data_IF_546311815789
#
_entry.id   IF_546311815789
#
_cell.length_a   1.000
_cell.length_b   1.000
_cell.length_c   1.000
_cell.angle_alpha   90.00
_cell.angle_beta   90.00
_cell.angle_gamma   90.00
#
_symmetry.space_group_name_H-M   'P 1'
#
loop_
_entity.id
_entity.type
_entity.pdbx_description
1 polymer ?
#
# COMPACT_ATOMS: atom_id res chain seq x y z
N UNK A 1 16.64 -20.91 -7.01
CA UNK A 1 16.69 -20.01 -6.51
C UNK A 1 18.04 -19.29 -6.01
N UNK A 2 18.97 -19.21 -6.47
CA UNK A 2 20.31 -18.88 -5.76
C UNK A 2 20.92 -18.25 -4.38
N UNK A 3 20.00 -17.23 -3.76
CA UNK A 3 19.69 -16.29 -3.05
C UNK A 3 18.59 -15.91 -2.21
N UNK A 4 17.24 -17.22 -2.47
CA UNK A 4 16.31 -16.84 -1.77
C UNK A 4 16.22 -16.37 -0.59
N UNK A 5 17.50 -17.76 0.39
CA UNK A 5 17.26 -16.90 1.67
C UNK A 5 17.72 -16.03 2.35
N UNK A 6 18.36 -15.41 1.84
CA UNK A 6 19.20 -13.69 1.66
C UNK A 6 18.21 -12.74 1.85
N UNK A 7 16.95 -13.05 1.33
CA UNK A 7 15.76 -11.94 0.87
C UNK A 7 14.44 -12.35 1.52
N UNK A 8 14.38 -13.73 2.18
CA UNK A 8 13.45 -14.37 2.39
C UNK A 8 12.17 -13.19 2.99
N UNK A 9 12.50 -12.60 4.19
CA UNK A 9 12.04 -11.10 4.74
C UNK A 9 11.15 -10.33 3.72
N UNK A 10 11.80 -10.09 3.13
CA UNK A 10 11.15 -9.13 2.08
C UNK A 10 10.14 -9.71 0.86
N UNK A 11 10.78 -10.91 0.20
CA UNK A 11 9.89 -11.75 -0.50
C UNK A 11 8.16 -11.98 0.15
N UNK A 12 8.29 -12.02 1.49
CA UNK A 12 7.51 -12.87 2.63
C UNK A 12 6.72 -11.53 2.92
N UNK A 13 7.37 -10.23 3.44
CA UNK A 13 6.37 -9.12 3.33
C UNK A 13 5.85 -8.63 1.71
N UNK A 14 5.98 -8.36 0.78
CA UNK A 14 5.61 -8.58 -0.78
C UNK A 14 4.09 -9.36 -0.95
N UNK A 15 4.76 -10.54 -0.67
CA UNK A 15 3.66 -11.43 -1.03
C UNK A 15 2.66 -11.15 -0.09
N UNK A 16 2.93 -11.43 1.16
CA UNK A 16 1.59 -11.16 1.88
C UNK A 16 0.90 -9.75 1.98
N UNK A 17 1.65 -8.53 1.18
CA UNK A 17 0.53 -7.73 1.01
C UNK A 17 0.10 -7.85 0.06
N UNK A 18 0.64 -8.58 -0.61
CA UNK A 18 -0.60 -8.39 -2.29
C UNK A 18 -1.59 -9.46 -1.78
N UNK A 19 -1.24 -10.62 -1.23
CA UNK A 19 -2.14 -11.31 -0.28
C UNK A 19 -3.38 -10.60 0.32
N UNK A 20 -2.89 -9.99 1.06
CA UNK A 20 -3.92 -9.32 2.01
C UNK A 20 -4.48 -8.13 1.46
N UNK A 21 -4.14 -7.66 0.05
CA UNK A 21 -5.42 -6.87 -0.45
C UNK A 21 -6.66 -7.34 -0.92
N UNK A 22 -6.27 -8.52 -0.62
CA UNK A 22 -7.83 -9.39 -1.59
C UNK A 22 -9.02 -9.07 -0.56
N UNK A 23 -8.50 -9.64 0.48
CA UNK A 23 -10.05 -9.41 1.55
C UNK A 23 -10.01 -7.95 2.34
N UNK A 24 -8.93 -6.93 2.39
CA UNK A 24 -8.70 -6.38 2.40
C UNK A 24 -9.81 -4.95 1.49
N UNK A 25 -9.71 -4.81 0.48
CA UNK A 25 -10.58 -4.31 -1.00
C UNK A 25 -12.00 -5.02 -1.60
N UNK A 26 -12.28 -6.46 -1.28
CA UNK A 26 -13.26 -7.37 -1.06
C UNK A 26 -14.69 -6.57 -1.35
N UNK A 27 -14.98 -5.39 -0.55
CA UNK A 27 -15.70 -4.72 -0.25
C UNK A 27 -16.14 -3.82 -1.26
N UNK A 28 -15.43 -3.64 -1.88
CA UNK A 28 -15.24 -3.02 -3.15
C UNK A 28 -15.86 -3.25 -4.67
N UNK A 29 -15.62 -4.31 -4.72
CA UNK A 29 -15.64 -5.34 -6.01
C UNK A 29 -16.51 -6.20 -5.73
N UNK A 30 -17.01 -6.80 -4.57
CA UNK A 30 -18.21 -8.27 -3.91
C UNK A 30 -18.92 -7.81 -3.04
N UNK A 31 -18.85 -6.18 -2.05
CA UNK A 31 -20.12 -5.92 -1.67
C UNK A 31 -21.10 -6.06 -2.07
N UNK A 32 -22.57 -5.89 -0.94
CA UNK A 32 -23.68 -5.89 -1.11
C UNK A 32 -23.91 -4.92 -2.34
N UNK A 33 -22.97 -3.47 -1.97
CA UNK A 33 -23.43 -2.33 -2.85
C UNK A 33 -22.09 -1.89 -4.00
N UNK A 34 -21.73 -3.14 -3.89
CA UNK A 34 -20.39 -2.54 -4.86
C UNK A 34 -20.30 -1.80 -6.46
N UNK A 35 -19.98 -0.90 -6.36
CA UNK A 35 -20.17 -0.06 -7.52
C UNK A 35 -18.76 0.54 -7.63
N UNK A 36 -17.69 0.10 -8.01
CA UNK A 36 -16.00 0.67 -8.63
C UNK A 36 -16.07 1.37 -9.27
N UNK A 37 -15.64 2.64 -8.68
CA UNK A 37 -15.52 3.37 -9.71
C UNK A 37 -14.39 3.26 -10.54
N UNK A 38 -13.90 4.61 -11.67
CA UNK A 38 -13.24 4.50 -12.56
C UNK A 38 -11.93 4.80 -11.64
N UNK A 39 -12.20 5.72 -10.58
CA UNK A 39 -10.76 5.98 -9.53
C UNK A 39 -10.69 4.75 -8.89
N UNK A 40 -11.31 4.36 -7.88
CA UNK A 40 -10.93 2.59 -7.38
C UNK A 40 -10.44 2.02 -8.29
N UNK A 41 -10.68 1.77 -9.44
CA UNK A 41 -10.33 0.81 -10.86
C UNK A 41 -9.02 0.95 -10.84
N UNK A 42 -8.56 2.16 -11.10
CA UNK A 42 -7.38 3.06 -11.57
C UNK A 42 -6.26 2.81 -10.53
N UNK A 43 -6.77 3.02 -9.17
CA UNK A 43 -5.83 2.55 -8.27
C UNK A 43 -5.62 1.29 -7.91
N UNK A 44 -6.77 1.08 -7.58
CA UNK A 44 -5.98 -0.72 -7.85
C UNK A 44 -5.10 -1.59 -8.39
N UNK A 45 -5.41 -1.00 -9.70
CA UNK A 45 -4.87 -1.73 -11.09
C UNK A 45 -3.14 -0.77 -10.81
N UNK A 46 -3.04 0.50 -10.49
CA UNK A 46 -1.73 1.15 -10.34
C UNK A 46 -0.47 0.61 -9.33
N UNK A 47 -1.70 0.03 -8.03
CA UNK A 47 -1.34 -0.64 -6.34
C UNK A 47 -0.49 -1.96 -7.22
N UNK A 48 -1.21 -2.69 -7.83
CA UNK A 48 -1.14 -4.18 -8.10
C UNK A 48 0.06 -4.21 -8.67
N UNK A 49 0.11 -3.33 -9.90
CA UNK A 49 1.25 -2.96 -11.20
C UNK A 49 2.44 -2.87 -10.02
N UNK A 50 2.35 -1.74 -8.91
CA UNK A 50 3.48 -1.53 -8.46
C UNK A 50 4.28 -2.39 -7.18
N UNK A 51 3.46 -2.74 -6.78
CA UNK A 51 3.39 -4.10 -5.78
C UNK A 51 4.26 -5.59 -6.67
N UNK A 52 3.98 -5.24 -7.60
CA UNK A 52 4.27 -6.29 -8.13
C UNK A 52 5.70 -6.31 -9.15
N UNK A 53 5.67 -5.10 -9.87
CA UNK A 53 7.30 -4.64 -9.79
C UNK A 53 8.36 -4.44 -9.05
N UNK A 54 7.88 -4.33 -7.35
CA UNK A 54 8.59 -4.43 -6.42
C UNK A 54 9.14 -5.51 -6.37
N UNK A 55 7.88 -6.89 -6.27
CA UNK A 55 8.14 -8.07 -6.72
C UNK A 55 8.93 -8.45 -7.40
N UNK A 56 8.64 -8.11 -8.44
CA UNK A 56 9.98 -8.65 -9.49
C UNK A 56 11.31 -7.75 -9.52
N UNK A 57 11.23 -6.97 -9.01
CA UNK A 57 12.63 -6.36 -8.91
C UNK A 57 13.77 -7.01 -8.15
N UNK A 58 13.06 -7.72 -6.67
CA UNK A 58 13.45 -8.27 -5.85
C UNK A 58 13.58 -9.62 -6.84
N UNK A 59 12.91 -10.47 -7.42
CA UNK A 59 13.39 -11.67 -8.05
C UNK A 59 14.70 -11.45 -8.76
N UNK A 60 14.66 -10.24 -9.78
CA UNK A 60 15.94 -10.05 -10.48
C UNK A 60 17.09 -10.15 -9.69
N UNK A 61 17.25 -9.15 -8.72
CA UNK A 61 18.24 -9.01 -7.56
C UNK A 61 18.60 -10.70 -6.85
N UNK A 62 17.98 -10.77 -6.30
CA UNK A 62 17.97 -12.63 -5.84
C UNK A 62 18.59 -13.70 -7.11
N UNK A 63 18.18 -13.21 -8.66
CA UNK A 63 18.51 -14.08 -9.61
C UNK A 63 19.70 -13.36 -9.77
N UNK A 64 20.33 -12.42 -9.17
CA UNK A 64 21.84 -12.04 -9.34
C UNK A 64 21.65 -11.22 -11.48
N UNK A 65 20.73 -11.01 -11.68
CA UNK A 65 20.24 -10.31 -13.14
C UNK A 65 20.01 -8.78 -12.80
N UNK A 66 21.53 -8.22 -13.06
CA UNK A 66 21.22 -6.75 -12.51
C UNK A 66 21.20 -6.08 -13.80
N UNK A 67 21.60 -6.09 -14.69
CA UNK A 67 20.93 -5.45 -16.27
C UNK A 67 19.50 -5.36 -16.27
N UNK A 68 18.89 -6.22 -16.11
CA UNK A 68 17.49 -6.63 -16.17
C UNK A 68 16.89 -5.75 -15.23
N UNK A 69 17.34 -6.47 -14.10
CA UNK A 69 16.77 -5.12 -13.19
C UNK A 69 16.87 -3.47 -13.15
N UNK A 70 18.25 -3.00 -13.91
CA UNK A 70 18.53 -1.83 -13.98
C UNK A 70 17.18 -1.39 -15.52
N UNK A 71 17.28 -2.40 -16.53
CA UNK A 71 16.62 -1.65 -17.56
C UNK A 71 15.05 -1.77 -17.11
N UNK A 72 14.26 -2.30 -16.23
CA UNK A 72 12.72 -2.55 -15.87
C UNK A 72 12.60 -1.61 -14.73
N UNK A 73 13.48 -1.26 -13.77
CA UNK A 73 13.71 -0.65 -12.69
C UNK A 73 13.62 1.19 -13.47
N UNK A 74 14.03 1.43 -14.70
CA UNK A 74 13.75 2.17 -15.31
C UNK A 74 12.07 3.37 -15.20
N UNK A 75 11.15 1.59 -15.86
CA UNK A 75 9.68 1.84 -15.53
C UNK A 75 9.13 2.54 -14.01
N UNK A 76 9.54 2.77 -12.90
CA UNK A 76 9.69 3.30 -11.90
C UNK A 76 9.64 4.89 -11.76
N UNK A 77 9.99 5.58 -12.70
CA UNK A 77 10.41 6.40 -13.11
C UNK A 77 8.75 7.30 -13.70
N UNK A 78 8.34 6.50 -14.14
CA UNK A 78 6.75 6.38 -14.08
C UNK A 78 6.05 5.65 -13.15
N UNK A 79 5.80 5.07 -13.45
CA UNK A 79 5.11 3.98 -12.36
C UNK A 79 4.59 4.45 -11.07
N UNK A 80 6.20 5.49 -10.08
CA UNK A 80 6.11 5.82 -8.78
C UNK A 80 5.33 7.40 -8.86
N UNK A 81 5.60 8.54 -10.15
CA UNK A 81 4.98 9.56 -10.13
C UNK A 81 3.44 8.75 -10.53
N UNK A 82 2.91 8.09 -11.06
CA UNK A 82 1.71 7.82 -11.62
C UNK A 82 1.11 7.13 -10.39
N UNK A 83 1.83 6.21 -9.31
CA UNK A 83 0.94 5.79 -8.21
C UNK A 83 0.56 7.00 -7.13
N UNK A 84 1.50 8.15 -7.19
CA UNK A 84 1.28 9.11 -5.91
C UNK A 84 -0.23 9.84 -6.64
N UNK A 85 0.02 10.01 -8.11
CA UNK A 85 -1.31 10.79 -9.05
C UNK A 85 -2.17 10.00 -8.70
N UNK A 86 -2.55 8.37 -8.35
CA UNK A 86 -3.98 8.12 -8.54
C UNK A 86 -3.98 7.97 -7.29
N UNK A 87 -3.38 7.60 -6.04
CA UNK A 87 -3.56 8.02 -4.64
C UNK A 87 -4.11 9.11 -4.08
N UNK A 88 -3.68 10.67 -4.81
CA UNK A 88 -3.63 11.68 -4.68
C UNK A 88 -4.84 12.37 -5.13
N UNK A 89 -5.72 11.76 -6.37
CA UNK A 89 -6.75 11.95 -7.14
C UNK A 89 -7.45 11.18 -6.40
N UNK A 90 -7.38 9.77 -5.63
CA UNK A 90 -8.56 8.91 -4.92
C UNK A 90 -8.82 10.08 -3.51
N UNK A 91 -7.88 10.35 -2.93
CA UNK A 91 -8.17 11.16 -1.51
C UNK A 91 -8.90 12.85 -2.43
N UNK A 92 -8.53 13.62 -3.30
CA UNK A 92 -9.23 14.49 -3.69
C UNK A 92 -10.70 14.03 -3.81
N UNK A 93 -11.13 13.14 -4.57
CA UNK A 93 -12.16 12.76 -4.56
C UNK A 93 -12.94 12.41 -3.53
N UNK A 94 -12.87 11.49 -2.72
CA UNK A 94 -13.57 11.24 -1.64
C UNK A 94 -13.83 12.73 -0.79
N UNK A 95 -12.82 13.46 -0.50
CA UNK A 95 -13.06 14.70 0.30
C UNK A 95 -14.07 15.84 -0.40
N UNK A 96 -14.54 15.44 -1.90
CA UNK A 96 -15.26 16.17 -2.86
C UNK A 96 -16.77 15.29 -2.33
N UNK A 97 -16.53 13.86 -2.54
CA UNK A 97 -17.64 13.20 -1.58
C UNK A 97 -18.48 13.80 -0.78
N UNK A 98 -17.57 13.95 0.16
CA UNK A 98 -17.85 14.38 2.00
C UNK A 98 -18.18 15.66 2.05
N UNK A 99 -18.28 17.02 0.87
CA UNK A 99 -18.48 17.94 0.19
C UNK A 99 -19.61 18.05 0.38
N UNK A 100 -19.70 17.39 -0.87
CA UNK A 100 -21.07 17.15 -1.34
C UNK A 100 -22.34 16.39 -0.92
N UNK A 101 -21.92 15.62 -0.59
CA UNK A 101 -22.96 14.84 0.89
C UNK A 101 -23.38 15.49 1.86
N UNK A 102 -22.42 16.70 2.26
CA UNK A 102 -22.66 17.27 3.53
C UNK A 102 -22.11 16.29 5.12
N UNK A 103 -22.07 15.29 4.73
CA UNK A 103 -21.42 14.28 5.26
C UNK A 103 -20.31 14.47 6.38
N UNK A 104 -19.20 15.23 5.37
CA UNK A 104 -17.65 15.45 5.15
C UNK A 104 -17.05 14.14 5.22
N UNK A 105 -15.55 14.35 5.52
CA UNK A 105 -14.28 12.85 5.12
C UNK A 105 -14.12 12.88 6.35
N UNK A 106 -14.08 11.71 6.88
CA UNK A 106 -13.74 11.48 8.11
C UNK A 106 -11.97 10.68 8.38
N UNK A 107 -12.19 10.30 7.12
CA UNK A 107 -10.87 9.75 6.25
C UNK A 107 -9.81 10.82 5.92
N UNK A 108 -10.22 12.60 5.82
CA UNK A 108 -9.60 12.90 5.05
C UNK A 108 -7.87 13.53 5.16
N UNK A 109 -8.07 13.71 6.69
CA UNK A 109 -6.70 13.86 6.84
C UNK A 109 -5.42 12.40 6.78
N UNK A 110 -6.30 11.36 6.94
CA UNK A 110 -5.23 10.18 6.90
C UNK A 110 -4.79 9.89 5.23
N UNK A 111 -6.12 10.25 4.28
CA UNK A 111 -6.09 10.17 3.04
C UNK A 111 -4.88 11.22 2.78
N UNK A 112 -5.09 12.12 2.87
CA UNK A 112 -3.66 13.31 2.37
C UNK A 112 -2.19 13.35 2.84
N UNK A 113 -2.92 12.44 3.96
CA UNK A 113 -1.22 12.60 4.94
C UNK A 113 -0.55 11.35 4.68
N UNK A 114 -1.43 10.16 4.39
CA UNK A 114 -0.75 9.15 3.79
C UNK A 114 -0.31 9.19 2.05
N UNK A 115 -1.10 10.31 1.46
CA UNK A 115 -0.78 10.51 0.26
C UNK A 115 0.86 11.11 -0.53
N UNK A 116 0.98 12.34 0.62
CA UNK A 116 2.07 12.68 0.70
C UNK A 116 3.25 11.83 1.65
N UNK A 117 2.84 11.11 2.68
CA UNK A 117 4.22 10.37 2.99
C UNK A 117 4.39 9.60 1.98
N UNK A 118 3.69 8.45 0.86
CA UNK A 118 3.98 8.05 -0.46
C UNK A 118 4.66 8.71 -0.93
N UNK A 119 4.33 9.98 -1.47
CA UNK A 119 5.03 11.20 -2.52
C UNK A 119 5.96 11.27 -1.95
N UNK A 120 6.75 11.34 -0.48
CA UNK A 120 8.27 11.72 0.04
C UNK A 120 8.75 10.58 -0.45
N UNK A 121 8.76 9.31 0.61
CA UNK A 121 8.86 7.88 0.49
C UNK A 121 9.47 7.80 -1.24
N UNK A 122 8.73 7.69 -2.09
CA UNK A 122 9.02 7.68 -3.48
C UNK A 122 10.12 8.83 -4.11
N UNK A 123 9.69 9.84 -3.62
CA UNK A 123 10.52 11.37 -3.80
C UNK A 123 12.38 10.55 -3.30
N UNK A 124 11.91 10.38 -1.83
CA UNK A 124 13.67 9.95 -1.56
C UNK A 124 14.17 8.83 -2.06
N UNK A 125 13.56 7.73 -1.94
CA UNK A 125 13.85 6.60 -2.90
C UNK A 125 14.96 7.13 -4.30
N UNK A 126 14.08 8.12 -5.38
CA UNK A 126 15.17 8.80 -6.19
C UNK A 126 16.19 9.49 -6.06
N UNK A 127 15.96 10.17 -4.76
CA UNK A 127 17.21 10.88 -4.13
C UNK A 127 17.90 10.44 -3.78
N UNK A 128 18.23 9.45 -3.03
CA UNK A 128 19.08 8.05 -2.68
C UNK A 128 19.59 6.72 -4.10
N UNK A 129 19.11 7.05 -5.25
CA UNK A 129 19.40 5.95 -6.02
C UNK A 129 20.51 5.60 -5.77
N UNK A 130 21.73 6.68 -5.76
CA UNK A 130 23.10 5.86 -5.38
C UNK A 130 23.45 5.16 -4.72
N UNK A 131 22.63 5.20 -3.42
CA UNK A 131 22.72 4.53 -2.03
C UNK A 131 21.71 3.51 -1.95
N UNK A 132 22.36 2.40 -2.93
CA UNK A 132 21.35 1.10 -3.05
C UNK A 132 20.43 0.57 -2.23
N UNK A 133 21.36 0.06 -0.93
CA UNK A 133 20.52 -0.37 0.32
C UNK A 133 19.56 0.79 0.45
N UNK A 134 19.68 2.25 0.93
CA UNK A 134 18.84 3.46 0.91
C UNK A 134 17.78 3.64 0.25
N UNK A 135 17.68 3.15 -1.30
CA UNK A 135 17.18 3.26 -2.35
C UNK A 135 16.05 2.05 -2.17
N UNK A 136 16.34 0.81 -2.02
CA UNK A 136 15.93 -0.54 -1.76
C UNK A 136 15.16 -0.04 -0.78
N UNK A 137 15.47 0.15 0.58
CA UNK A 137 14.81 0.48 1.81
C UNK A 137 12.91 1.42 1.65
N UNK A 138 13.52 2.78 0.72
CA UNK A 138 12.21 3.53 0.44
C UNK A 138 11.19 2.94 -0.61
N UNK A 139 12.10 2.18 -1.58
CA UNK A 139 10.63 1.35 -1.79
C UNK A 139 9.97 0.65 -1.19
N UNK A 140 11.21 -0.44 -0.44
CA UNK A 140 10.48 -1.38 0.22
C UNK A 140 9.27 -0.62 1.47
N UNK A 141 9.94 0.43 1.92
CA UNK A 141 8.81 0.89 2.60
C UNK A 141 7.63 1.19 1.95
N UNK A 142 7.23 1.66 0.95
CA UNK A 142 6.31 1.69 0.14
C UNK A 142 5.60 0.68 0.50
N UNK A 143 5.48 -0.65 0.69
CA UNK A 143 4.89 -2.13 1.04
C UNK A 143 4.50 -2.15 2.10
N UNK A 144 5.28 -1.57 3.38
CA UNK A 144 4.63 -1.25 5.06
C UNK A 144 3.39 0.03 4.59
N UNK A 145 3.49 0.77 3.87
CA UNK A 145 2.84 1.77 4.33
C UNK A 145 1.36 1.01 3.19
N UNK A 146 1.59 0.44 2.08
CA UNK A 146 0.27 -0.42 1.68
C UNK A 146 -0.45 -1.16 2.55
N UNK A 147 0.96 -2.19 3.16
CA UNK A 147 -0.02 -3.48 4.33
C UNK A 147 -0.74 -2.87 5.42
N UNK A 148 0.05 -1.71 6.03
CA UNK A 148 -0.98 -1.03 7.14
C UNK A 148 -2.25 -0.29 6.49
N UNK A 149 -2.76 -0.58 5.29
CA UNK A 149 -3.73 0.06 4.66
C UNK A 149 -4.68 -1.51 4.86
N UNK A 150 -3.87 -2.07 3.83
CA UNK A 150 -4.52 -3.75 3.10
C UNK A 150 -4.80 -4.50 4.73
N UNK A 151 -3.89 -4.49 5.62
CA UNK A 151 -4.38 -4.92 7.19
C UNK A 151 -5.47 -4.50 7.33
N UNK A 152 -5.65 -2.85 7.89
CA UNK A 152 -6.47 -2.63 8.33
C UNK A 152 -8.05 -2.96 7.37
N UNK A 153 -8.39 -2.74 6.61
CA UNK A 153 -9.23 -3.17 5.38
C UNK A 153 -9.50 -4.64 6.03
N UNK A 154 -8.65 -5.43 6.05
CA UNK A 154 -8.71 -7.13 6.20
C UNK A 154 -9.27 -6.84 7.77
N UNK A 155 -8.90 -6.80 8.79
CA UNK A 155 -9.36 -6.34 9.83
C UNK A 155 -10.92 -6.19 9.98
N UNK A 156 -11.29 -5.41 9.54
CA UNK A 156 -12.69 -4.49 9.65
C UNK A 156 -13.48 -5.52 8.78
N UNK A 157 -13.02 -5.88 7.28
CA UNK A 157 -14.04 -6.62 6.66
C UNK A 157 -14.03 -8.07 7.22
N UNK A 158 -13.60 -8.84 7.28
CA UNK A 158 -12.63 -10.16 7.40
C UNK A 158 -12.75 -10.92 8.99
N UNK A 159 -12.53 -10.30 10.13
CA UNK A 159 -12.17 -10.57 11.55
C UNK A 159 -13.47 -10.19 12.17
N UNK A 160 -14.24 -11.08 12.80
CA UNK A 160 -15.15 -10.60 13.58
C UNK A 160 -15.06 -9.77 14.65
N UNK A 161 -14.45 -9.81 15.50
CA UNK A 161 -13.56 -8.89 16.65
C UNK A 161 -13.45 -7.05 16.10
N UNK A 162 -13.27 -6.87 14.67
CA UNK A 162 -12.87 -6.08 14.49
C UNK A 162 -14.11 -5.56 13.70
N UNK A 163 -14.80 -6.42 13.22
CA UNK A 163 -15.98 -6.04 12.62
C UNK A 163 -16.87 -5.14 12.85
N UNK A 164 -17.29 -4.06 11.89
CA UNK A 164 -18.37 -3.27 12.38
C UNK A 164 -19.82 -3.29 12.39
N UNK A 165 -20.96 -3.19 13.18
CA UNK A 165 -22.20 -3.84 12.88
C UNK A 165 -23.18 -2.52 12.95
N UNK A 166 -22.53 -1.87 13.64
CA UNK A 166 -23.65 -0.81 14.45
C UNK A 166 -22.86 0.21 15.18
N UNK A 167 -23.74 1.10 15.57
CA UNK A 167 -22.41 2.28 16.62
C UNK A 167 -21.85 2.24 17.54
N UNK A 168 -22.70 0.90 17.96
CA UNK A 168 -21.99 0.18 19.34
C UNK A 168 -20.77 -0.86 19.29
N UNK A 169 -20.48 -0.87 18.12
CA UNK A 169 -19.07 -1.46 18.00
C UNK A 169 -18.34 -0.49 16.58
N UNK A 170 -18.65 0.51 17.09
CA UNK A 170 -17.66 1.86 15.86
C UNK A 170 -16.58 2.16 16.89
N UNK A 171 -16.52 1.86 17.89
CA UNK A 171 -14.90 1.80 18.39
C UNK A 171 -13.90 0.68 17.97
N UNK A 172 -14.24 -0.28 17.20
CA UNK A 172 -13.55 -1.19 16.75
C UNK A 172 -13.18 -0.84 15.27
N UNK A 173 -13.36 0.17 14.88
CA UNK A 173 -12.92 1.01 13.61
C UNK A 173 -11.33 1.34 14.42
N UNK A 174 -11.37 2.59 15.23
CA UNK A 174 -9.83 2.73 15.94
C UNK A 174 -9.12 1.67 16.33
N UNK A 175 -9.38 0.43 17.21
CA UNK A 175 -8.86 -0.44 17.41
C UNK A 175 -8.06 -1.38 16.12
N UNK A 176 -8.81 -1.78 14.86
CA UNK A 176 -8.13 -1.86 13.87
C UNK A 176 -7.05 -1.04 13.79
N UNK A 177 -7.60 0.20 13.29
CA UNK A 177 -6.63 1.31 12.91
C UNK A 177 -5.08 1.32 13.78
N UNK A 178 -5.32 1.07 15.35
CA UNK A 178 -4.92 0.79 15.92
C UNK A 178 -3.70 0.05 16.03
N UNK A 179 -4.34 -1.42 15.31
CA UNK A 179 -3.37 -2.55 15.59
C UNK A 179 -2.81 -2.66 14.43
N UNK A 180 -3.47 -2.36 13.60
CA UNK A 180 -2.69 -2.30 12.00
C UNK A 180 -1.14 -1.11 12.08
N UNK A 181 -1.17 0.08 12.83
CA UNK A 181 -0.15 0.21 13.14
C UNK A 181 0.87 -0.04 13.87
N UNK A 182 0.18 -0.79 15.02
CA UNK A 182 1.33 -1.34 15.99
C UNK A 182 2.48 -2.65 15.28
N UNK A 183 1.43 -3.20 13.96
CA UNK A 183 2.08 -4.54 13.03
C UNK A 183 3.03 -3.56 12.45
N UNK A 184 2.65 -2.35 11.82
CA UNK A 184 3.82 -1.54 10.52
C UNK A 184 4.87 -1.44 11.63
N UNK A 185 4.39 -0.62 12.57
CA UNK A 185 6.22 -0.60 13.65
C UNK A 185 6.80 -1.73 13.49
N UNK A 186 5.94 -2.63 14.18
CA UNK A 186 7.05 -4.12 14.19
C UNK A 186 7.58 -4.18 13.23
N UNK A 187 7.11 -4.42 11.83
CA UNK A 187 7.73 -5.11 10.62
C UNK A 187 8.57 -3.92 10.65
N UNK A 188 8.47 -2.28 10.87
CA UNK A 188 9.28 -1.59 10.16
C UNK A 188 10.81 -1.46 11.33
N UNK A 189 10.84 -1.97 11.93
CA UNK A 189 11.54 -1.70 13.46
C UNK A 189 12.51 -3.45 12.63
N UNK A 190 11.71 -4.09 12.26
CA UNK A 190 12.58 -5.27 11.82
C UNK A 190 13.28 -4.95 10.62
N UNK A 191 12.60 -4.49 9.83
CA UNK A 191 13.51 -4.01 8.61
C UNK A 191 14.53 -2.84 8.36
N UNK A 192 14.53 -1.64 8.88
CA UNK A 192 15.44 -0.50 9.18
C UNK A 192 15.65 -0.54 10.30
#
# INVERSE_FOLDING_TARGET
MRNFKKYILEYLLLVIVIVLCVPGFWNIYFGVDANPTFYQNLHVATSLIWLSLLLYQLILIGKKQNASHRKIGLSILFFGPFLFATTALLSVHSAHKGVVSGEGDFLLVQNVMGTLELGLIILLAFIFKKRRKVHGAFLLSTAVLFFGIALFFTLINAVPQFKIEGPETFYRFGTAAATARYVCLGIGLLFF
#
